data_IF_115805505327
#
_entry.id   IF_115805505327
#
_cell.length_a   1.000
_cell.length_b   1.000
_cell.length_c   1.000
_cell.angle_alpha   90.00
_cell.angle_beta   90.00
_cell.angle_gamma   90.00
#
_symmetry.space_group_name_H-M   'P 1'
#
loop_
_entity.id
_entity.type
_entity.pdbx_description
1 polymer ?
#
# COMPACT_ATOMS: atom_id res chain seq x y z
N UNK A 1 40.65 -1.15 -10.06
CA UNK A 1 41.23 -1.04 -7.98
C UNK A 1 40.11 -0.32 -7.07
N UNK A 2 39.35 0.27 -7.59
CA UNK A 2 38.51 0.91 -6.20
C UNK A 2 37.30 0.42 -6.13
N UNK A 3 36.59 -0.76 -6.95
CA UNK A 3 35.53 -1.70 -6.52
C UNK A 3 35.60 -2.79 -5.93
N UNK A 4 36.84 -3.28 -6.66
CA UNK A 4 37.14 -4.33 -5.02
C UNK A 4 37.96 -3.67 -3.71
N UNK A 5 38.44 -2.57 -3.67
CA UNK A 5 38.48 -2.03 -2.44
C UNK A 5 37.48 -1.52 -1.71
N UNK A 6 36.24 -1.40 -2.45
CA UNK A 6 34.61 -1.48 -1.39
C UNK A 6 34.10 -2.61 -1.25
N UNK A 7 34.10 -3.72 -1.85
CA UNK A 7 33.90 -5.09 -1.95
C UNK A 7 34.36 -5.51 -0.18
N UNK A 8 35.92 -5.54 -0.70
CA UNK A 8 36.80 -5.71 0.63
C UNK A 8 36.42 -5.30 1.83
N UNK A 9 36.12 -3.92 1.91
CA UNK A 9 35.56 -3.29 3.07
C UNK A 9 34.05 -4.15 3.40
N UNK A 10 33.33 -4.07 2.58
CA UNK A 10 31.79 -4.37 2.83
C UNK A 10 32.00 -5.82 3.73
N UNK A 11 33.27 -6.81 2.68
CA UNK A 11 33.24 -8.13 3.15
C UNK A 11 33.72 -7.90 4.99
N UNK A 12 35.20 -7.57 4.79
CA UNK A 12 35.27 -7.10 6.44
C UNK A 12 34.45 -6.77 7.18
N UNK A 13 33.48 -5.59 7.26
CA UNK A 13 32.51 -5.45 8.12
C UNK A 13 31.50 -6.21 8.41
N UNK A 14 31.21 -6.98 7.39
CA UNK A 14 30.30 -8.26 7.33
C UNK A 14 30.44 -9.08 8.47
N UNK A 15 31.86 -9.52 8.22
CA UNK A 15 32.73 -10.80 8.72
C UNK A 15 32.84 -10.47 10.41
N UNK A 16 32.77 -8.84 11.07
CA UNK A 16 33.13 -8.51 12.12
C UNK A 16 32.01 -8.33 12.81
N UNK A 17 30.70 -8.49 12.09
CA UNK A 17 29.48 -8.93 12.87
C UNK A 17 29.24 -9.23 13.90
N UNK A 18 28.41 -8.80 14.83
CA UNK A 18 27.91 -9.70 15.90
C UNK A 18 26.81 -10.84 15.67
N UNK A 19 26.17 -10.17 14.72
CA UNK A 19 24.62 -11.05 14.09
C UNK A 19 25.25 -12.38 13.23
N UNK A 20 24.89 -13.13 13.16
CA UNK A 20 25.22 -14.80 12.56
C UNK A 20 24.67 -14.63 11.25
N UNK A 21 23.91 -14.22 10.63
CA UNK A 21 22.94 -13.70 9.50
C UNK A 21 23.83 -12.75 8.64
N UNK A 22 24.65 -11.63 9.41
CA UNK A 22 25.29 -10.31 8.50
C UNK A 22 26.85 -11.30 8.10
N UNK A 23 26.95 -12.08 9.01
CA UNK A 23 28.42 -12.98 8.68
C UNK A 23 28.59 -13.90 7.64
N UNK A 24 27.06 -14.36 7.37
CA UNK A 24 26.80 -15.36 6.22
C UNK A 24 26.90 -14.29 4.98
N UNK A 25 26.39 -13.52 4.91
CA UNK A 25 26.61 -12.14 3.68
C UNK A 25 27.87 -11.98 3.32
N UNK A 26 28.98 -12.29 4.41
CA UNK A 26 30.52 -12.05 3.73
C UNK A 26 31.24 -12.37 2.54
N UNK A 27 30.74 -13.79 2.55
CA UNK A 27 30.72 -14.66 1.01
C UNK A 27 30.35 -14.00 -0.22
N UNK A 28 29.18 -13.12 -0.08
CA UNK A 28 28.58 -12.27 -1.08
C UNK A 28 28.49 -10.99 -1.02
N UNK A 29 29.78 -9.94 -1.09
CA UNK A 29 29.76 -8.70 -0.25
C UNK A 29 29.37 -7.91 -1.23
N UNK A 30 29.04 -8.06 -2.83
CA UNK A 30 28.22 -7.36 -3.75
C UNK A 30 26.70 -7.25 -3.90
N UNK A 31 26.53 -8.15 -3.43
CA UNK A 31 24.71 -8.69 -2.79
C UNK A 31 24.13 -7.83 -1.59
N UNK A 32 22.90 -7.27 -1.83
CA UNK A 32 22.38 -6.92 -0.77
C UNK A 32 21.79 -8.03 -0.31
N UNK A 33 21.34 -8.05 1.54
CA UNK A 33 20.66 -9.26 1.92
C UNK A 33 19.50 -8.81 2.06
N UNK A 34 18.39 -8.19 1.38
CA UNK A 34 17.36 -8.39 1.09
C UNK A 34 16.76 -8.27 -0.67
N UNK A 35 16.75 -9.50 -1.26
CA UNK A 35 16.33 -9.45 -2.57
C UNK A 35 15.28 -9.98 -3.13
N UNK A 36 13.84 -9.84 -2.06
CA UNK A 36 13.04 -10.69 -2.59
C UNK A 36 11.96 -9.39 -3.48
N UNK A 37 12.56 -9.35 -4.64
CA UNK A 37 11.77 -8.86 -5.98
C UNK A 37 10.53 -9.85 -6.44
N UNK A 38 9.56 -9.02 -6.25
CA UNK A 38 8.62 -9.63 -6.72
C UNK A 38 9.06 -10.01 -8.80
N UNK A 39 8.47 -11.20 -9.09
CA UNK A 39 8.33 -11.54 -10.49
C UNK A 39 7.26 -11.23 -11.46
N UNK A 40 6.45 -10.77 -10.92
CA UNK A 40 5.26 -9.80 -11.22
C UNK A 40 5.17 -8.30 -10.87
N UNK A 41 4.01 -7.59 -11.92
CA UNK A 41 4.01 -6.76 -11.32
C UNK A 41 3.41 -6.54 -9.89
N UNK A 42 3.82 -5.50 -9.07
CA UNK A 42 3.69 -5.26 -7.53
C UNK A 42 3.18 -3.49 -7.17
N UNK A 43 2.63 -4.16 -6.07
CA UNK A 43 2.14 -2.47 -5.44
C UNK A 43 3.17 -2.24 -4.44
N UNK A 44 3.67 -1.33 -4.93
CA UNK A 44 4.34 -0.78 -3.86
C UNK A 44 3.45 0.42 -2.99
N UNK A 45 3.83 0.39 -1.64
CA UNK A 45 3.30 1.12 -0.72
C UNK A 45 4.16 1.79 0.63
N UNK A 46 4.14 2.82 1.05
CA UNK A 46 4.70 3.60 1.33
C UNK A 46 4.37 2.94 2.74
N UNK A 47 5.55 2.90 3.86
CA UNK A 47 5.27 2.70 5.42
C UNK A 47 4.85 4.41 6.01
N UNK A 48 5.01 4.95 5.61
CA UNK A 48 4.95 6.00 6.42
C UNK A 48 3.90 7.27 5.40
N UNK A 49 2.76 7.52 5.39
CA UNK A 49 1.88 8.62 4.69
C UNK A 49 1.53 9.91 5.68
N UNK A 50 1.52 11.63 4.93
CA UNK A 50 1.11 12.72 6.04
C UNK A 50 -0.43 12.55 6.50
N UNK A 51 -0.66 12.82 7.68
CA UNK A 51 -1.82 12.58 8.82
C UNK A 51 -3.21 13.63 7.52
N UNK A 52 -2.54 14.27 7.18
CA UNK A 52 -3.64 15.15 6.21
C UNK A 52 -3.92 14.58 4.59
N UNK A 53 -3.50 13.55 4.03
CA UNK A 53 -3.73 12.74 3.11
C UNK A 53 -5.25 12.34 3.22
N UNK A 54 -6.07 12.66 1.87
CA UNK A 54 -7.27 12.14 1.83
C UNK A 54 -7.71 10.00 1.61
N UNK A 55 -6.29 9.93 0.39
CA UNK A 55 -6.28 8.54 0.60
C UNK A 55 -4.89 8.17 0.77
N UNK A 56 -4.99 7.04 1.08
CA UNK A 56 -3.46 6.50 1.28
C UNK A 56 -3.07 6.15 0.14
N UNK A 57 -1.05 6.71 -0.12
CA UNK A 57 -0.69 6.35 -1.52
C UNK A 57 -0.06 5.17 -1.50
N UNK A 58 -0.17 4.92 -2.72
CA UNK A 58 0.39 3.40 -3.48
C UNK A 58 0.72 3.43 -4.72
N UNK A 59 1.78 2.91 -5.21
CA UNK A 59 1.64 3.12 -6.78
C UNK A 59 2.26 1.19 -7.23
N UNK A 60 1.43 0.62 -8.37
CA UNK A 60 2.02 -0.31 -9.59
C UNK A 60 3.14 -0.24 -10.10
N UNK A 61 4.11 -1.05 -9.84
CA UNK A 61 5.09 -1.01 -10.76
C UNK A 61 5.80 -2.61 -11.11
N UNK A 62 6.22 -2.62 -12.51
CA UNK A 62 6.96 -3.61 -13.00
C UNK A 62 8.09 -3.77 -12.13
N UNK A 63 8.78 -5.88 -12.35
CA UNK A 63 9.35 -5.94 -11.58
C UNK A 63 10.98 -5.66 -11.74
N UNK A 64 11.27 -4.72 -12.93
CA UNK A 64 12.52 -4.52 -13.36
C UNK A 64 12.57 -3.35 -12.32
N UNK A 65 11.46 -2.54 -11.60
CA UNK A 65 11.63 -1.17 -11.05
C UNK A 65 11.50 -1.85 -9.40
N UNK A 66 12.96 -1.56 -8.88
CA UNK A 66 13.43 -2.29 -7.48
C UNK A 66 12.75 -1.14 -5.80
N UNK A 67 12.09 -2.17 -5.24
CA UNK A 67 11.42 -1.31 -4.25
C UNK A 67 12.51 -1.28 -3.29
N UNK A 68 12.52 0.28 -2.71
CA UNK A 68 13.38 0.80 -1.35
C UNK A 68 12.47 0.47 -0.18
N UNK A 69 13.38 0.12 0.77
CA UNK A 69 13.63 -0.13 1.67
C UNK A 69 12.10 0.50 3.13
N UNK A 70 11.96 1.68 2.57
CA UNK A 70 11.22 2.56 2.94
C UNK A 70 9.84 2.31 2.65
N UNK A 71 9.77 1.40 1.72
CA UNK A 71 7.85 0.60 1.38
C UNK A 71 7.69 -0.70 1.70
N UNK A 72 6.76 -1.25 2.13
CA UNK A 72 6.45 -2.49 1.65
C UNK A 72 6.11 -3.00 0.50
N UNK A 73 6.04 -4.21 -0.44
CA UNK A 73 5.66 -4.67 -1.60
C UNK A 73 4.75 -5.68 -1.26
N UNK A 74 3.58 -5.71 -2.20
CA UNK A 74 2.33 -6.89 -2.46
C UNK A 74 2.67 -7.36 -3.82
N UNK A 75 2.29 -8.64 -4.72
CA UNK A 75 2.00 -8.42 -5.86
C UNK A 75 0.60 -8.32 -6.08
N UNK A 76 0.88 -7.90 -6.98
CA UNK A 76 -1.26 -7.37 -7.41
C UNK A 76 -0.68 -7.62 -8.73
N UNK A 77 -1.24 -8.45 -9.36
CA UNK A 77 -1.12 -8.55 -11.09
C UNK A 77 -2.23 -7.98 -11.60
N UNK A 78 -3.59 -7.71 -10.40
CA UNK A 78 -4.53 -7.54 -11.52
C UNK A 78 -5.32 -6.11 -10.99
N UNK A 79 -4.46 -5.58 -9.39
CA UNK A 79 -4.73 -3.79 -9.60
C UNK A 79 -5.74 -3.93 -8.28
N UNK A 80 -5.77 -5.13 -8.19
CA UNK A 80 -7.43 -5.49 -6.58
C UNK A 80 -6.67 -4.87 -5.23
N UNK A 81 -5.43 -5.12 -4.86
CA UNK A 81 -4.82 -4.38 -3.58
C UNK A 81 -4.47 -3.02 -3.63
N UNK A 82 -4.06 -2.53 -4.92
CA UNK A 82 -4.45 -0.96 -5.46
C UNK A 82 -5.32 -0.18 -5.25
N UNK A 83 -6.65 -1.25 -5.66
CA UNK A 83 -8.22 -0.28 -5.39
C UNK A 83 -8.46 -0.10 -4.40
N UNK A 84 -8.43 -1.29 -3.37
CA UNK A 84 -8.55 -1.45 -2.02
C UNK A 84 -7.52 -0.04 -1.11
N UNK A 85 -6.48 -0.70 -1.18
CA UNK A 85 -5.43 0.37 -0.44
C UNK A 85 -5.54 1.51 -1.06
N UNK A 86 -5.62 2.53 -2.28
CA UNK A 86 -6.21 3.49 -2.54
C UNK A 86 -7.92 4.56 -2.38
N UNK A 87 -9.27 3.38 -1.93
CA UNK A 87 -9.59 3.98 -1.15
C UNK A 87 -10.46 4.50 0.09
N UNK A 88 -11.14 5.26 0.46
CA UNK A 88 -11.40 6.30 1.83
C UNK A 88 -11.68 5.39 2.90
N UNK A 89 -12.32 3.68 2.71
CA UNK A 89 -12.37 3.05 3.49
C UNK A 89 -11.24 2.13 4.17
N UNK A 90 -10.36 2.33 3.40
CA UNK A 90 -8.95 1.67 3.58
C UNK A 90 -7.99 2.95 4.76
N UNK A 91 -7.76 4.07 4.19
CA UNK A 91 -6.75 4.82 5.07
C UNK A 91 -8.15 5.15 6.30
N UNK A 92 -9.56 5.28 6.47
CA UNK A 92 -10.48 5.34 7.33
C UNK A 92 -9.77 4.50 8.55
N UNK A 93 -10.09 2.98 8.28
CA UNK A 93 -9.02 1.79 8.65
C UNK A 93 -7.66 2.03 9.32
N UNK A 94 -6.97 2.65 8.42
CA UNK A 94 -5.53 2.86 8.96
C UNK A 94 -5.25 4.30 9.71
N UNK A 95 -6.07 4.95 9.70
CA UNK A 95 -6.66 5.92 10.48
C UNK A 95 -6.65 5.18 12.02
N UNK A 96 -7.89 4.71 11.92
CA UNK A 96 -8.43 4.26 13.44
C UNK A 96 -7.93 3.62 13.82
N UNK A 97 -7.29 2.46 13.51
CA UNK A 97 -6.36 1.45 14.34
C UNK A 97 -5.13 1.07 14.22
N UNK A 98 -4.43 2.15 13.06
CA UNK A 98 -3.03 2.21 12.95
C UNK A 98 -2.20 2.73 13.51
N UNK A 99 -1.03 2.63 13.43
CA UNK A 99 -0.07 3.10 14.40
C UNK A 99 0.71 4.58 14.03
N UNK A 100 1.66 5.32 14.32
CA UNK A 100 2.24 6.95 13.94
C UNK A 100 3.55 6.72 13.66
N UNK A 101 4.42 7.42 13.17
CA UNK A 101 5.21 7.84 13.92
C UNK A 101 5.29 9.69 13.73
N UNK A 102 5.01 10.26 14.79
CA UNK A 102 5.16 11.53 14.91
C UNK A 102 3.87 11.51 14.44
N UNK A 103 3.20 12.79 13.50
CA UNK A 103 1.72 12.71 13.31
C UNK A 103 1.09 11.97 11.74
N UNK A 104 2.75 11.36 11.08
CA UNK A 104 2.47 10.66 10.03
C UNK A 104 1.74 9.17 10.28
N UNK A 105 0.75 8.85 8.93
CA UNK A 105 0.27 7.33 9.32
C UNK A 105 1.33 6.61 9.03
N UNK A 106 1.48 5.62 10.16
CA UNK A 106 2.29 4.28 9.26
C UNK A 106 1.36 3.20 9.68
N UNK A 107 1.74 2.70 8.01
CA UNK A 107 1.46 1.49 7.64
C UNK A 107 2.06 0.25 8.19
N UNK A 108 1.63 -0.82 8.49
CA UNK A 108 1.71 -1.95 9.13
C UNK A 108 1.31 -3.47 8.74
N UNK A 109 1.65 -3.84 8.05
CA UNK A 109 0.88 -5.41 7.25
C UNK A 109 0.33 -6.60 8.24
N UNK A 110 1.00 -6.41 9.68
CA UNK A 110 0.52 -6.90 10.81
C UNK A 110 -0.79 -6.66 11.60
N UNK A 111 -0.41 -4.97 11.69
CA UNK A 111 -2.02 -4.65 12.30
C UNK A 111 -2.84 -4.24 10.97
N UNK A 112 -2.62 -3.23 10.08
CA UNK A 112 -3.62 -2.40 9.16
C UNK A 112 -3.84 -3.62 8.18
N UNK A 113 -3.38 -4.41 7.24
CA UNK A 113 -3.57 -5.09 6.21
C UNK A 113 -4.12 -6.35 6.67
N UNK A 114 -3.46 -7.10 7.84
CA UNK A 114 -4.07 -8.44 8.00
C UNK A 114 -5.30 -8.64 8.93
N UNK A 115 -5.48 -7.09 8.94
CA UNK A 115 -6.82 -6.86 10.12
C UNK A 115 -7.62 -6.30 9.32
N UNK A 116 -7.62 -5.60 7.88
CA UNK A 116 -8.76 -5.07 7.33
C UNK A 116 -9.50 -6.11 6.94
N UNK A 117 -11.01 -5.52 7.25
CA UNK A 117 -12.33 -6.62 7.03
C UNK A 117 -12.54 -6.39 5.69
N UNK A 118 -11.89 -7.27 5.16
CA UNK A 118 -12.10 -7.33 3.66
C UNK A 118 -13.58 -8.09 3.40
N UNK A 119 -14.51 -8.24 2.39
CA UNK A 119 -15.58 -9.38 2.76
C UNK A 119 -15.26 -10.32 1.79
N UNK A 120 -15.55 -11.13 1.60
CA UNK A 120 -15.52 -12.24 0.45
C UNK A 120 -16.42 -11.62 -0.58
N UNK A 121 -15.42 -11.47 -1.77
CA UNK A 121 -16.32 -10.78 -2.93
C UNK A 121 -16.16 -11.64 -4.30
N UNK A 122 -17.81 -11.74 -4.69
CA UNK A 122 -18.26 -12.49 -5.81
C UNK A 122 -16.94 -11.76 -7.01
N UNK A 123 -17.24 -12.30 -8.07
CA UNK A 123 -15.98 -12.54 -9.17
C UNK A 123 -17.02 -10.82 -10.25
N UNK A 124 -18.10 -10.49 -9.58
CA UNK A 124 -18.18 -8.86 -10.51
C UNK A 124 -18.29 -8.26 -9.73
N UNK A 125 -18.14 -8.11 -8.53
CA UNK A 125 -17.75 -7.25 -7.24
C UNK A 125 -16.63 -7.10 -7.46
N UNK A 126 -15.74 -7.75 -7.18
CA UNK A 126 -14.03 -8.10 -7.01
C UNK A 126 -13.60 -7.13 -9.07
N UNK A 127 -14.39 -7.54 -10.22
CA UNK A 127 -13.78 -6.43 -11.20
C UNK A 127 -14.14 -4.73 -11.60
N UNK A 128 -15.16 -4.92 -11.04
CA UNK A 128 -16.31 -3.54 -10.44
C UNK A 128 -15.16 -2.74 -9.69
N UNK A 129 -14.85 -3.33 -8.28
CA UNK A 129 -13.20 -2.23 -7.83
C UNK A 129 -12.07 -2.16 -8.50
N UNK A 130 -11.84 -3.46 -9.29
CA UNK A 130 -10.33 -3.54 -9.80
C UNK A 130 -10.81 -2.43 -11.24
N UNK A 131 -11.44 -2.26 -11.81
CA UNK A 131 -12.03 -1.36 -13.04
C UNK A 131 -11.94 0.18 -12.50
N UNK A 132 -12.57 0.23 -11.62
CA UNK A 132 -12.66 1.72 -10.71
C UNK A 132 -11.18 2.16 -10.38
N UNK A 133 -10.31 1.04 -9.49
CA UNK A 133 -8.84 1.23 -9.22
C UNK A 133 -8.13 1.40 -10.40
N UNK A 134 -8.50 1.01 -11.92
CA UNK A 134 -7.91 1.33 -13.24
C UNK A 134 -8.23 2.77 -13.08
N UNK A 135 -9.47 3.34 -13.40
CA UNK A 135 -9.26 4.93 -13.29
C UNK A 135 -8.75 5.80 -12.54
N UNK A 136 -8.33 5.71 -11.34
CA UNK A 136 -7.34 6.06 -10.70
C UNK A 136 -6.15 6.30 -11.01
N UNK A 137 -5.61 5.00 -11.66
CA UNK A 137 -4.67 4.79 -12.73
C UNK A 137 -4.45 5.87 -13.61
N UNK A 138 -5.70 5.92 -14.52
CA UNK A 138 -5.72 6.61 -15.80
C UNK A 138 -5.84 8.34 -15.54
N UNK A 139 -6.45 8.35 -14.05
CA UNK A 139 -6.39 9.60 -13.95
C UNK A 139 -5.14 10.90 -13.68
N UNK A 140 -4.52 9.53 -12.89
CA UNK A 140 -3.00 10.14 -12.22
C UNK A 140 -2.43 10.01 -13.65
N UNK A 141 -2.40 9.29 -15.19
CA UNK A 141 -1.16 9.92 -15.81
C UNK A 141 -2.07 10.74 -16.80
N UNK A 142 -3.42 11.51 -16.52
CA UNK A 142 -3.26 12.17 -17.12
C UNK A 142 -1.79 13.30 -16.97
N UNK A 143 -1.52 13.57 -15.89
CA UNK A 143 -0.59 14.25 -15.36
C UNK A 143 0.78 13.84 -15.24
N UNK A 144 1.35 13.08 -16.03
CA UNK A 144 2.34 12.42 -15.79
C UNK A 144 3.71 13.21 -15.35
N UNK A 145 3.71 14.76 -15.36
CA UNK A 145 4.44 15.88 -14.66
C UNK A 145 4.51 15.53 -13.00
N UNK A 146 3.58 15.39 -12.76
CA UNK A 146 3.50 15.71 -11.50
C UNK A 146 3.98 14.45 -10.69
N UNK A 147 4.65 14.25 -9.55
CA UNK A 147 5.00 12.76 -8.53
C UNK A 147 3.12 12.70 -8.04
N UNK A 148 4.05 11.80 -7.26
CA UNK A 148 2.43 11.17 -6.64
C UNK A 148 2.46 12.23 -5.56
N UNK A 149 3.09 12.70 -4.74
CA UNK A 149 2.70 13.86 -3.44
C UNK A 149 1.98 14.73 -4.39
N UNK A 150 2.34 15.20 -5.08
CA UNK A 150 1.50 16.49 -5.98
C UNK A 150 0.15 15.97 -6.57
N UNK A 151 0.12 14.77 -6.80
CA UNK A 151 -1.06 14.75 -7.31
C UNK A 151 -2.20 14.27 -5.80
N UNK A 152 -1.63 14.07 -4.97
CA UNK A 152 -2.51 14.27 -3.62
C UNK A 152 -2.33 15.16 -2.70
N UNK A 153 -2.30 16.21 -3.60
CA UNK A 153 -2.03 17.36 -2.44
C UNK A 153 -4.08 17.95 -2.15
N UNK A 154 -3.72 18.25 -0.57
CA UNK A 154 -5.15 18.21 -0.64
C UNK A 154 -5.90 19.68 -0.90
N UNK A 155 -5.05 20.57 -1.31
CA UNK A 155 -5.58 21.56 -2.17
C UNK A 155 -5.80 21.89 -3.61
N UNK A 156 -4.75 20.66 -4.04
CA UNK A 156 -4.82 20.88 -5.81
C UNK A 156 -5.13 19.45 -6.05
N UNK A 157 -5.85 18.86 -5.74
CA UNK A 157 -5.98 17.77 -6.50
C UNK A 157 -6.96 17.69 -7.81
N UNK A 158 -6.23 17.29 -8.50
CA UNK A 158 -7.13 17.24 -10.29
C UNK A 158 -8.61 17.10 -10.21
N UNK A 159 -9.45 17.51 -11.04
CA UNK A 159 -11.09 17.13 -10.54
C UNK A 159 -11.16 15.73 -10.98
N UNK A 160 -10.77 15.46 -12.44
CA UNK A 160 -10.95 13.66 -12.90
C UNK A 160 -10.41 12.85 -11.65
N UNK A 161 -9.24 13.57 -10.88
CA UNK A 161 -8.46 12.15 -9.86
C UNK A 161 -9.47 12.36 -9.02
N UNK A 162 -10.17 13.45 -8.36
CA UNK A 162 -11.52 13.14 -7.21
C UNK A 162 -12.42 12.17 -7.86
N UNK A 163 -12.83 12.55 -9.15
CA UNK A 163 -14.17 11.84 -9.64
C UNK A 163 -13.94 10.78 -10.18
N UNK A 164 -12.50 10.35 -10.25
CA UNK A 164 -12.08 8.69 -9.60
C UNK A 164 -12.23 8.26 -8.64
N UNK A 165 -11.51 8.70 -7.95
CA UNK A 165 -11.64 7.93 -5.90
C UNK A 165 -13.48 7.97 -5.62
N UNK A 166 -13.78 9.15 -6.14
CA UNK A 166 -15.23 9.07 -5.88
C UNK A 166 -16.23 7.81 -6.58
N UNK A 167 -15.54 7.36 -7.56
CA UNK A 167 -16.21 6.19 -8.38
C UNK A 167 -15.88 5.23 -7.72
N UNK A 168 -14.37 5.06 -7.01
CA UNK A 168 -13.81 3.67 -6.27
C UNK A 168 -14.47 3.63 -5.17
N UNK A 169 -14.33 4.67 -4.71
CA UNK A 169 -15.14 4.37 -3.04
C UNK A 169 -16.65 4.24 -3.19
N UNK A 170 -17.58 4.53 -3.98
CA UNK A 170 -18.38 3.82 -4.32
C UNK A 170 -18.87 2.36 -4.77
N UNK A 171 -17.71 1.76 -5.54
CA UNK A 171 -17.69 0.35 -5.65
C UNK A 171 -17.18 -0.76 -4.20
N UNK A 172 -16.47 0.08 -3.99
CA UNK A 172 -15.25 -0.74 -2.47
C UNK A 172 -16.93 -0.58 -1.12
N UNK A 173 -16.93 1.14 -0.72
CA UNK A 173 -18.03 0.91 0.30
C UNK A 173 -19.49 -0.05 -0.01
N UNK A 174 -19.97 -0.09 -1.24
CA UNK A 174 -21.04 -1.30 -1.53
C UNK A 174 -20.23 -2.35 -1.45
N UNK A 175 -19.08 -2.67 -1.82
CA UNK A 175 -18.94 -4.12 -1.25
C UNK A 175 -18.28 -4.59 -0.07
N UNK A 176 -18.13 -3.45 1.03
CA UNK A 176 -17.98 -3.51 2.48
C UNK A 176 -19.36 -3.65 2.74
N UNK A 177 -20.38 -3.89 2.26
CA UNK A 177 -22.17 -3.94 2.89
C UNK A 177 -22.68 -2.37 2.99
N UNK A 178 -22.28 -1.16 2.30
CA UNK A 178 -23.00 0.02 2.63
C UNK A 178 -24.04 -0.02 1.45
N UNK A 179 -25.17 0.43 2.11
CA UNK A 179 -26.71 0.63 1.50
C UNK A 179 -26.59 1.86 0.42
N UNK A 180 -25.89 2.99 0.92
CA UNK A 180 -26.16 4.45 -0.14
C UNK A 180 -24.54 4.66 0.59
N UNK A 181 -24.49 5.82 -0.42
CA UNK A 181 -22.77 6.14 -0.45
C UNK A 181 -22.91 6.85 0.92
N UNK A 182 -21.43 6.31 1.34
CA UNK A 182 -21.28 7.43 2.34
C UNK A 182 -20.04 8.28 2.38
N UNK A 183 -20.43 9.29 3.00
CA UNK A 183 -20.00 10.51 3.40
C UNK A 183 -19.03 10.95 4.47
N UNK A 184 -19.23 10.09 5.44
CA UNK A 184 -18.19 10.64 6.59
C UNK A 184 -17.52 9.03 7.30
N UNK A 185 -16.25 9.85 7.40
CA UNK A 185 -15.49 9.08 8.34
C UNK A 185 -16.26 7.87 9.54
N UNK A 186 -16.88 8.45 10.16
CA UNK A 186 -17.82 7.58 11.24
C UNK A 186 -18.38 6.54 10.61
N UNK A 187 -19.21 7.07 9.22
CA UNK A 187 -19.76 5.65 8.76
C UNK A 187 -19.36 4.62 8.35
N UNK A 188 -17.77 5.07 7.51
CA UNK A 188 -16.84 3.94 7.30
C UNK A 188 -16.53 3.06 8.24
N UNK A 189 -16.09 3.57 9.66
CA UNK A 189 -15.37 3.19 10.74
C UNK A 189 -16.56 2.50 11.15
N UNK A 190 -18.11 2.23 11.38
CA UNK A 190 -19.34 2.13 11.47
C UNK A 190 -19.10 0.33 10.97
N UNK A 191 -19.27 0.43 9.39
CA UNK A 191 -19.08 -0.16 8.97
C UNK A 191 -17.85 -1.68 8.57
N UNK A 192 -16.29 -0.33 8.90
CA UNK A 192 -15.56 -1.68 9.23
C UNK A 192 -15.52 -2.59 10.38
N UNK A 193 -15.96 -1.72 11.45
CA UNK A 193 -16.24 -2.96 12.86
C UNK A 193 -17.03 -3.85 13.01
N UNK A 194 -18.22 -3.58 12.06
CA UNK A 194 -19.36 -4.83 11.68
C UNK A 194 -18.89 -5.52 10.84
N UNK A 195 -17.92 -5.47 9.62
CA UNK A 195 -17.41 -6.29 9.55
C UNK A 195 -16.06 -7.02 9.96
N UNK A 196 -15.43 -6.22 10.67
CA UNK A 196 -14.19 -6.84 11.93
C UNK A 196 -15.21 -8.23 12.83
N UNK A 197 -15.94 -7.67 13.35
CA UNK A 197 -16.49 -8.58 14.41
C UNK A 197 -17.05 -10.19 13.72
N UNK A 198 -17.86 -9.80 12.35
CA UNK A 198 -18.29 -10.96 11.46
C UNK A 198 -16.73 -11.49 11.12
N UNK A 199 -15.63 -11.08 11.08
CA UNK A 199 -14.52 -12.35 10.73
C UNK A 199 -13.78 -12.63 11.41
N UNK A 200 -14.12 -12.05 13.06
CA UNK A 200 -13.34 -12.51 14.24
C UNK A 200 -14.19 -13.59 15.09
N UNK A 201 -15.95 -13.44 14.69
CA UNK A 201 -17.05 -14.34 14.86
C UNK A 201 -16.88 -15.59 14.12
N UNK A 202 -16.11 -15.52 12.74
CA UNK A 202 -16.06 -17.04 11.53
C UNK A 202 -15.03 -17.73 12.63
N UNK A 203 -14.15 -16.97 13.06
CA UNK A 203 -12.69 -18.17 13.25
C UNK A 203 -13.36 -19.17 14.42
N UNK A 204 -12.84 -20.71 14.34
CA UNK A 204 -13.46 -21.19 15.22
C UNK A 204 -13.17 -21.00 16.68
#
# INVERSE_FOLDING_TARGET
PVLQSRLNAVREFRADSKAQSTRDMAATPHLFGQRSQPETQYLCIPRHVSENRKYFLSELFEPVVICGDANFKAEDPDGLQFALISSSIFITWQKTIGGRLESRIRFANTLTWNTFPVPELDEKTRQRIIKAGKKVLDARALHPERSLAEHYNPLAMAPELVKAHDGLDREVDRAFGAPRKLTTVRQRQELLFANYEKLISRQP
#
